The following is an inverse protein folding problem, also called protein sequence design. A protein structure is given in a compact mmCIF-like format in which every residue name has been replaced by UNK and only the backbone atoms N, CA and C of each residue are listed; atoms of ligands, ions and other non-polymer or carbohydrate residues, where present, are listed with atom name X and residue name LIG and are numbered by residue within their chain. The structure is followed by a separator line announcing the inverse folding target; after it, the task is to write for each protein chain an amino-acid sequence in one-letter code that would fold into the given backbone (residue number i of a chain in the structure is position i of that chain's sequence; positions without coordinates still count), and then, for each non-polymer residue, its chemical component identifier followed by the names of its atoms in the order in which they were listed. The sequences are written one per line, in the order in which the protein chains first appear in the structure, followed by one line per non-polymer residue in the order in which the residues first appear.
data_IF_700169160775
#
_entry.id   IF_700169160775
#
_cell.length_a   1.000
_cell.length_b   1.000
_cell.length_c   1.000
_cell.angle_alpha   90.00
_cell.angle_beta   90.00
_cell.angle_gamma   90.00
#
_symmetry.space_group_name_H-M   'P 1'
#
loop_
_entity.id
_entity.type
_entity.pdbx_description
1 polymer ?
#
# COMPACT_ATOMS: atom_id res chain seq x y z
N UNK A 1 -1.75 3.80 -16.61
CA UNK A 1 -1.90 3.67 -14.87
C UNK A 1 -1.19 4.94 -13.77
N UNK A 2 -0.04 5.38 -14.51
CA UNK A 2 1.35 5.99 -13.93
C UNK A 2 0.93 7.36 -13.52
N UNK A 3 0.10 8.17 -14.53
CA UNK A 3 -0.28 9.44 -14.25
C UNK A 3 -1.69 9.41 -13.20
N UNK A 4 -2.76 7.97 -12.99
CA UNK A 4 -3.45 7.81 -12.54
C UNK A 4 -3.16 8.18 -11.18
N UNK A 5 -1.93 7.18 -10.67
CA UNK A 5 -1.29 6.59 -9.92
C UNK A 5 -1.46 7.82 -8.54
N UNK A 6 -0.05 8.72 -9.54
CA UNK A 6 0.26 9.89 -9.41
C UNK A 6 -0.80 11.22 -8.47
N UNK A 7 -2.10 11.05 -9.26
CA UNK A 7 -3.08 11.99 -8.85
C UNK A 7 -4.17 11.01 -7.55
N UNK A 8 -3.93 9.76 -7.75
CA UNK A 8 -4.66 9.40 -6.40
C UNK A 8 -3.53 9.63 -4.91
N UNK A 9 -2.52 9.40 -5.30
CA UNK A 9 -1.29 9.57 -4.47
C UNK A 9 -1.47 11.25 -4.02
N UNK A 10 -1.64 12.11 -4.65
CA UNK A 10 -1.98 13.70 -4.67
C UNK A 10 -3.17 13.88 -3.79
N UNK A 11 -4.21 13.01 -4.45
CA UNK A 11 -5.58 13.43 -3.52
C UNK A 11 -5.58 12.47 -2.16
N UNK A 12 -4.77 11.07 -2.07
CA UNK A 12 -4.90 10.73 -0.92
C UNK A 12 -4.28 11.87 0.19
N UNK A 13 -2.69 12.34 -0.10
CA UNK A 13 -2.52 13.37 0.82
C UNK A 13 -2.86 14.57 1.02
N UNK A 14 -3.47 15.04 -0.09
CA UNK A 14 -3.98 16.44 0.63
C UNK A 14 -5.44 15.95 1.59
N UNK A 15 -6.32 14.63 1.12
CA UNK A 15 -7.28 14.21 2.29
C UNK A 15 -6.91 14.03 3.72
N UNK A 16 -5.46 13.15 3.46
CA UNK A 16 -5.22 12.91 4.88
C UNK A 16 -4.70 14.31 5.72
N UNK A 17 -3.97 15.10 5.06
CA UNK A 17 -3.38 16.44 5.36
C UNK A 17 -4.43 17.13 6.16
N UNK A 18 -6.32 17.44 5.38
CA UNK A 18 -7.00 17.90 5.57
C UNK A 18 -7.63 17.24 7.11
N UNK A 19 -7.80 16.11 7.05
CA UNK A 19 -8.04 15.00 8.03
C UNK A 19 -7.25 15.39 9.28
N UNK A 20 -5.89 15.95 9.30
CA UNK A 20 -5.00 16.69 10.53
C UNK A 20 -5.44 17.51 10.86
N UNK A 21 -6.23 18.69 9.91
CA UNK A 21 -5.81 20.26 9.84
C UNK A 21 -4.69 20.72 9.43
N UNK A 22 -3.95 19.69 8.48
CA UNK A 22 -2.55 20.67 8.38
C UNK A 22 -2.83 21.12 7.08
N UNK A 23 -2.58 22.71 7.31
CA UNK A 23 -2.58 23.56 5.95
C UNK A 23 -0.96 23.68 4.74
N UNK A 24 -1.15 22.83 3.76
CA UNK A 24 0.36 23.32 3.23
C UNK A 24 -0.09 23.82 1.91
N UNK A 25 1.12 24.83 1.59
CA UNK A 25 0.95 25.56 0.39
C UNK A 25 0.99 24.36 -0.69
N UNK A 26 0.05 24.46 -1.44
CA UNK A 26 -0.04 23.98 -2.99
C UNK A 26 1.07 23.66 -3.37
N UNK A 27 2.61 24.63 -3.59
CA UNK A 27 3.45 24.47 -4.11
C UNK A 27 4.57 23.70 -3.83
N UNK A 28 4.62 23.18 -2.10
CA UNK A 28 5.02 21.72 -1.49
C UNK A 28 4.41 20.72 -1.45
N UNK A 29 3.08 20.37 -1.71
CA UNK A 29 2.04 19.13 -1.58
C UNK A 29 2.66 18.21 -2.37
N UNK A 30 3.54 18.25 -3.35
CA UNK A 30 4.40 17.05 -3.51
C UNK A 30 5.61 16.47 -3.34
N UNK A 31 6.12 17.52 -1.87
CA UNK A 31 7.44 17.06 -1.49
C UNK A 31 6.91 16.06 0.04
N UNK A 32 6.73 15.05 -0.17
CA UNK A 32 7.01 14.31 1.18
C UNK A 32 7.64 14.80 2.20
N UNK A 33 9.01 15.19 2.26
CA UNK A 33 9.65 15.85 3.63
C UNK A 33 9.25 17.12 4.26
N UNK A 34 7.86 17.60 3.53
CA UNK A 34 8.07 19.21 3.79
C UNK A 34 6.92 18.97 4.99
N UNK A 35 6.34 17.71 5.55
CA UNK A 35 5.51 17.73 6.45
C UNK A 35 5.65 16.65 7.41
N UNK A 36 6.08 17.13 8.89
CA UNK A 36 6.35 15.67 9.96
C UNK A 36 4.98 15.23 10.23
N UNK A 37 5.79 13.78 9.88
CA UNK A 37 5.18 12.17 10.44
C UNK A 37 4.33 12.53 11.84
N UNK A 38 2.83 12.27 11.96
CA UNK A 38 2.21 11.97 13.23
C UNK A 38 2.09 10.71 13.66
N UNK A 39 2.02 9.99 14.55
CA UNK A 39 2.06 9.18 15.28
C UNK A 39 0.36 8.73 15.08
N UNK A 40 0.26 7.32 14.31
CA UNK A 40 -1.21 7.33 14.29
C UNK A 40 -1.83 6.65 15.23
N UNK A 41 -3.47 7.09 15.33
CA UNK A 41 -3.67 6.64 16.19
C UNK A 41 -5.24 5.42 15.65
N UNK A 42 -5.75 4.45 16.29
CA UNK A 42 -6.85 4.16 15.52
C UNK A 42 -7.69 5.08 15.09
N UNK A 43 -8.39 5.83 15.55
CA UNK A 43 -9.27 6.32 14.58
C UNK A 43 -8.58 7.26 13.32
N UNK A 44 -7.79 7.97 13.65
CA UNK A 44 -6.96 8.18 12.50
C UNK A 44 -6.42 7.30 11.53
N UNK A 45 -5.83 5.60 11.69
CA UNK A 45 -5.94 4.50 10.63
C UNK A 45 -7.10 4.64 9.97
N UNK A 46 -8.35 4.45 11.04
CA UNK A 46 -9.66 4.32 10.05
C UNK A 46 -10.37 4.95 9.14
N UNK A 47 -9.70 6.87 9.68
CA UNK A 47 -10.49 7.52 8.62
C UNK A 47 -9.48 7.65 7.37
N UNK A 48 -8.02 7.44 7.54
CA UNK A 48 -7.08 7.35 6.81
C UNK A 48 -7.37 5.86 5.46
N UNK A 49 -7.69 4.93 6.21
CA UNK A 49 -8.02 3.74 5.81
C UNK A 49 -8.96 3.99 4.69
N UNK A 50 -10.15 4.59 4.87
CA UNK A 50 -11.31 5.58 3.85
C UNK A 50 -10.92 6.26 2.79
N UNK A 51 -10.01 7.01 2.89
CA UNK A 51 -9.48 7.78 1.92
C UNK A 51 -8.90 6.58 0.59
N UNK A 52 -8.33 5.60 1.36
CA UNK A 52 -6.98 5.06 0.85
C UNK A 52 -8.42 4.31 0.06
N UNK A 53 -9.18 3.34 0.79
CA UNK A 53 -9.86 2.58 0.10
C UNK A 53 -10.73 3.37 -1.13
N UNK A 54 -11.14 4.11 -0.85
CA UNK A 54 -12.05 4.77 -1.80
C UNK A 54 -11.06 5.10 -3.37
N UNK A 55 -10.18 5.53 -2.73
CA UNK A 55 -9.39 6.04 -4.12
C UNK A 55 -8.83 4.92 -4.78
N UNK A 56 -8.65 3.77 -3.98
CA UNK A 56 -8.00 2.56 -4.43
C UNK A 56 -9.06 1.53 -5.71
N UNK A 57 -10.52 1.73 -5.04
CA UNK A 57 -11.45 1.44 -5.67
C UNK A 57 -11.77 2.12 -7.28
N UNK A 58 -11.60 3.41 -6.90
CA UNK A 58 -11.70 3.93 -8.44
C UNK A 58 -10.14 3.71 -9.14
N UNK A 59 -9.02 3.68 -8.76
CA UNK A 59 -8.48 3.00 -9.37
C UNK A 59 -8.46 1.51 -10.06
N UNK A 60 -8.97 0.73 -9.50
CA UNK A 60 -9.19 -0.73 -9.43
C UNK A 60 -10.58 -0.47 -10.96
N UNK A 61 -11.32 0.30 -10.79
CA UNK A 61 -12.39 0.53 -11.43
C UNK A 61 -12.27 1.13 -13.23
N UNK A 62 -11.21 2.10 -13.04
CA UNK A 62 -10.28 2.27 -14.90
C UNK A 62 -9.07 1.33 -14.62
N UNK A 63 -8.30 0.83 -14.19
CA UNK A 63 -7.29 -0.28 -14.50
C UNK A 63 -8.22 -1.30 -15.59
N UNK A 64 -8.88 -1.78 -14.10
CA UNK A 64 -10.00 -3.13 -14.52
C UNK A 64 -11.61 -3.16 -14.48
N UNK A 65 -11.74 -3.00 -15.89
CA UNK A 65 -13.31 -2.78 -16.09
C UNK A 65 -14.37 -4.07 -15.10
N UNK A 66 -13.81 -5.47 -15.57
CA UNK A 66 -13.92 -6.34 -14.56
C UNK A 66 -14.23 -6.40 -12.85
N UNK A 67 -13.31 -5.47 -12.63
CA UNK A 67 -13.04 -5.01 -11.01
C UNK A 67 -14.83 -4.84 -10.61
N UNK A 68 -15.41 -3.86 -11.09
CA UNK A 68 -16.67 -3.39 -10.93
C UNK A 68 -17.81 -4.39 -10.66
N UNK A 69 -17.37 -5.56 -11.35
CA UNK A 69 -18.41 -6.96 -11.10
C UNK A 69 -17.59 -7.86 -9.92
N UNK A 70 -16.90 -7.04 -9.12
CA UNK A 70 -17.04 -8.29 -7.89
C UNK A 70 -17.59 -7.36 -6.82
N UNK A 71 -18.10 -8.70 -5.59
CA UNK A 71 -18.74 -8.38 -4.61
C UNK A 71 -17.87 -7.11 -3.33
N UNK A 72 -18.57 -6.36 -2.79
CA UNK A 72 -17.91 -5.83 -2.01
C UNK A 72 -16.92 -6.52 -0.93
N UNK A 73 -17.37 -7.75 -0.49
CA UNK A 73 -17.03 -8.55 0.58
C UNK A 73 -15.71 -8.59 0.11
N UNK A 74 -15.24 -8.58 -1.40
CA UNK A 74 -14.34 -9.52 -2.02
C UNK A 74 -12.94 -8.00 -2.41
N UNK A 75 -13.59 -6.78 -2.76
CA UNK A 75 -12.80 -6.20 -2.88
C UNK A 75 -12.14 -5.34 -1.59
N UNK A 76 -12.13 -5.34 -0.26
CA UNK A 76 -12.01 -4.89 0.79
C UNK A 76 -10.58 -5.64 0.99
N UNK A 77 -10.52 -6.75 0.56
CA UNK A 77 -9.30 -8.12 1.24
C UNK A 77 -7.83 -7.32 0.93
N UNK A 78 -7.82 -6.75 -0.31
CA UNK A 78 -6.60 -6.87 -1.31
C UNK A 78 -5.92 -5.69 -1.14
N UNK A 79 -5.38 -5.18 -0.31
CA UNK A 79 -5.04 -3.62 -0.64
C UNK A 79 -4.07 -2.53 0.73
N UNK A 80 -3.73 -3.34 1.57
CA UNK A 80 -2.76 -2.47 2.72
C UNK A 80 -1.37 -2.87 2.83
N UNK A 81 -0.73 -3.75 2.42
CA UNK A 81 0.43 -4.00 2.82
C UNK A 81 1.67 -3.18 1.73
N UNK A 82 2.00 -3.00 0.20
CA UNK A 82 2.90 -2.59 -0.39
C UNK A 82 3.39 -1.17 -0.53
N UNK A 83 1.68 -0.68 -0.55
CA UNK A 83 2.28 1.22 -0.81
C UNK A 83 3.33 1.73 0.60
N UNK A 84 2.62 1.11 1.85
CA UNK A 84 3.28 1.59 2.79
C UNK A 84 4.82 1.18 2.78
N UNK A 85 5.46 -0.04 2.27
CA UNK A 85 7.13 -0.12 2.16
C UNK A 85 7.52 0.57 1.58
N UNK A 86 7.02 0.69 -0.07
CA UNK A 86 7.38 1.78 -1.49
C UNK A 86 8.06 3.28 -0.32
N UNK A 87 7.19 3.78 0.39
CA UNK A 87 7.18 5.18 0.85
C UNK A 87 8.35 4.86 1.89
N UNK A 88 8.21 4.19 3.17
CA UNK A 88 9.18 3.83 3.96
C UNK A 88 10.47 4.21 3.21
N UNK A 89 10.59 3.06 2.24
CA UNK A 89 11.45 2.56 1.77
C UNK A 89 12.09 4.00 1.33
N UNK A 90 11.46 5.12 0.59
CA UNK A 90 11.80 6.34 -0.10
C UNK A 90 12.39 7.11 1.02
N UNK A 91 11.46 7.30 1.78
CA UNK A 91 11.26 8.22 3.01
C UNK A 91 12.63 7.97 4.17
N UNK A 92 12.67 6.54 4.51
CA UNK A 92 14.03 6.74 5.09
C UNK A 92 15.04 5.67 5.22
N UNK A 93 15.12 5.28 4.00
CA UNK A 93 15.77 4.11 3.77
C UNK A 93 15.83 2.54 4.09
N UNK A 94 16.40 1.71 4.20
CA UNK A 94 16.85 0.48 4.06
C UNK A 94 16.10 -0.13 5.50
N UNK A 95 16.82 0.86 6.78
CA UNK A 95 17.10 0.13 7.86
C UNK A 95 15.79 0.63 8.75
N UNK A 96 14.50 1.13 8.12
CA UNK A 96 13.57 1.80 9.16
C UNK A 96 12.64 0.36 9.54
N UNK A 97 12.98 0.76 10.94
CA UNK A 97 11.35 -0.84 11.66
C UNK A 97 9.97 0.70 11.34
N UNK A 98 9.95 1.43 11.11
CA UNK A 98 8.68 2.20 10.74
C UNK A 98 8.10 2.06 9.35
N UNK A 99 6.39 1.69 10.24
CA UNK A 99 5.37 1.57 9.19
C UNK A 99 4.62 3.04 9.16
N UNK A 100 4.54 3.32 7.85
CA UNK A 100 3.68 4.57 6.88
C UNK A 100 2.42 3.47 6.55
N UNK A 101 1.67 3.22 7.57
CA UNK A 101 0.13 3.17 7.60
C UNK A 101 -1.18 4.39 6.82
N UNK A 102 -0.52 5.58 6.80
CA UNK A 102 -1.02 6.83 6.05
C UNK A 102 0.13 7.46 5.47
N UNK A 103 -0.13 8.10 4.55
CA UNK A 103 0.73 9.57 4.17
C UNK A 103 1.52 10.51 5.34
N UNK A 104 0.35 10.86 6.08
CA UNK A 104 0.51 11.83 7.36
C UNK A 104 0.83 10.96 8.59
N UNK A 105 0.95 9.64 8.51
CA UNK A 105 0.64 8.43 9.65
C UNK A 105 1.37 7.79 9.57
N UNK A 106 2.35 7.87 11.07
CA UNK A 106 3.02 6.43 11.32
C UNK A 106 2.73 5.41 12.04
N UNK A 107 3.36 4.23 12.60
CA UNK A 107 3.47 3.71 13.70
C UNK A 107 4.42 2.54 13.74
N UNK A 108 5.18 2.90 15.18
CA UNK A 108 6.37 1.58 15.43
C UNK A 108 6.24 1.56 16.32
N UNK A 109 7.62 0.48 16.82
CA UNK A 109 7.62 -0.11 18.15
C UNK A 109 7.37 1.27 19.26
N UNK A 110 8.12 2.34 19.74
CA UNK A 110 8.58 3.29 19.97
C UNK A 110 6.75 3.92 20.51
N UNK A 111 5.98 3.96 19.43
CA UNK A 111 4.74 4.81 19.68
C UNK A 111 3.36 3.98 20.09
N UNK A 112 3.40 2.69 19.71
CA UNK A 112 2.25 1.61 19.80
C UNK A 112 1.27 1.36 20.49
N UNK A 113 1.69 2.34 22.02
CA UNK A 113 1.14 1.93 22.80
C UNK A 113 0.31 3.11 22.75
N UNK A 114 0.37 3.99 22.31
CA UNK A 114 -0.65 5.16 22.37
C UNK A 114 -1.44 5.25 20.49
N UNK A 115 -1.70 4.07 19.84
CA UNK A 115 -2.29 3.25 19.04
C UNK A 115 -3.72 3.08 19.19
N UNK A 116 -4.22 2.60 20.22
CA UNK A 116 -5.39 2.22 20.95
C UNK A 116 -6.04 3.74 21.77
N UNK A 117 -5.42 4.78 21.73
CA UNK A 117 -5.75 5.93 22.88
C UNK A 117 -7.06 6.39 22.43
N UNK A 118 -7.70 6.40 21.23
CA UNK A 118 -8.93 6.78 20.84
C UNK A 118 -9.96 5.79 20.63
N UNK A 119 -9.33 4.25 20.86
CA UNK A 119 -10.17 3.15 20.13
C UNK A 119 -11.51 3.73 21.21
N UNK A 120 -12.55 3.55 20.69
CA UNK A 120 -14.03 3.41 21.47
C UNK A 120 -13.89 2.46 22.65
N UNK A 121 -13.95 0.90 22.09
CA UNK A 121 -13.28 -0.22 23.47
C UNK A 121 -11.77 -0.42 23.87
N UNK A 122 -12.00 0.20 25.04
CA UNK A 122 -10.86 0.19 25.84
C UNK A 122 -10.58 -0.93 26.30
N UNK A 123 -11.36 -2.33 26.72
CA UNK A 123 -11.10 -3.52 27.03
C UNK A 123 -10.46 -4.23 26.83
N UNK A 124 -9.80 -4.02 25.70
CA UNK A 124 -8.92 -4.75 25.13
C UNK A 124 -7.69 -3.97 24.60
N UNK A 125 -7.44 -2.62 24.91
CA UNK A 125 -6.83 -1.60 24.29
C UNK A 125 -5.06 -2.45 24.35
N UNK A 126 -4.78 -2.58 25.94
CA UNK A 126 -3.42 -2.81 26.00
C UNK A 126 -3.04 -4.07 25.05
N UNK A 127 -3.85 -5.29 25.53
CA UNK A 127 -3.47 -6.54 24.95
C UNK A 127 -3.28 -6.35 23.27
N UNK A 128 -4.58 -5.52 22.66
CA UNK A 128 -4.25 -4.95 21.46
C UNK A 128 -2.62 -4.52 20.96
N UNK A 129 -2.31 -3.22 21.67
CA UNK A 129 -0.95 -2.59 21.54
C UNK A 129 -0.03 -4.01 21.62
N UNK A 130 0.40 -4.72 22.58
CA UNK A 130 1.34 -5.97 22.63
C UNK A 130 0.96 -6.54 21.36
N UNK A 131 -0.27 -6.55 20.97
CA UNK A 131 0.10 -7.80 19.59
C UNK A 131 0.28 -7.31 18.52
N UNK A 132 0.08 -5.61 18.37
CA UNK A 132 0.42 -5.13 17.17
C UNK A 132 1.79 -4.71 17.47
N UNK A 133 2.24 -4.54 18.67
CA UNK A 133 3.96 -4.49 18.93
C UNK A 133 4.61 -5.52 18.60
N UNK A 134 4.07 -6.54 18.71
CA UNK A 134 4.86 -8.37 18.71
C UNK A 134 4.33 -8.14 16.99
N UNK A 135 3.69 -7.64 16.38
CA UNK A 135 3.43 -7.87 14.72
C UNK A 135 4.68 -6.95 14.07
N UNK A 136 4.95 -5.39 14.03
CA UNK A 136 5.59 -4.78 14.01
C UNK A 136 6.73 -5.16 14.06
N UNK A 137 7.22 -5.91 15.15
CA UNK A 137 9.03 -6.04 15.19
C UNK A 137 8.93 -7.47 14.82
N UNK A 138 8.31 -8.04 14.34
CA UNK A 138 8.10 -9.56 14.02
C UNK A 138 7.90 -9.47 11.95
N UNK A 139 7.39 -8.83 11.67
CA UNK A 139 6.43 -9.07 10.37
C UNK A 139 7.05 -8.01 9.74
N UNK A 140 7.44 -6.75 9.89
CA UNK A 140 7.44 -5.51 9.07
C UNK A 140 9.25 -6.04 8.55
N UNK A 141 9.73 -6.75 9.31
CA UNK A 141 11.81 -6.90 8.60
C UNK A 141 11.39 -7.49 7.28
N UNK A 142 10.95 -8.26 7.44
CA UNK A 142 11.06 -9.20 5.78
C UNK A 142 10.18 -8.35 4.86
N UNK A 143 9.19 -8.02 4.39
CA UNK A 143 9.09 -7.23 3.11
C UNK A 143 10.19 -5.94 3.42
N UNK A 144 10.61 -5.45 4.34
CA UNK A 144 11.83 -4.58 4.32
C UNK A 144 12.61 -4.81 2.92
N UNK A 145 12.98 -6.28 3.75
CA UNK A 145 14.24 -6.72 3.11
C UNK A 145 14.34 -7.13 1.88
N UNK A 146 12.90 -7.82 1.47
CA UNK A 146 12.62 -7.77 0.08
C UNK A 146 12.74 -6.59 -1.02
N UNK A 147 11.72 -5.45 -0.68
CA UNK A 147 11.51 -4.24 -1.23
C UNK A 147 13.30 -3.76 -1.79
N UNK A 148 14.01 -3.44 -0.49
CA UNK A 148 15.59 -3.06 -0.51
C UNK A 148 16.44 -3.93 -1.45
N UNK A 149 16.39 -4.94 -1.10
CA UNK A 149 17.18 -6.06 -2.12
C UNK A 149 16.84 -5.93 -3.77
N UNK A 150 15.62 -6.04 -3.84
CA UNK A 150 14.76 -5.92 -5.19
C UNK A 150 15.28 -4.35 -5.80
N UNK A 151 14.56 -3.34 -4.83
CA UNK A 151 14.85 -1.86 -5.46
C UNK A 151 13.87 -1.57 -6.37
N UNK A 152 12.34 -1.97 -6.53
CA UNK A 152 11.34 -1.50 -7.47
C UNK A 152 11.22 -0.62 -8.31
N UNK A 153 11.80 -0.50 -9.48
CA UNK A 153 11.27 1.01 -10.03
C UNK A 153 9.66 1.17 -9.94
N UNK A 154 9.41 2.54 -10.33
CA UNK A 154 7.90 2.77 -10.29
C UNK A 154 6.61 1.76 -11.09
N UNK A 155 7.45 1.34 -11.82
CA UNK A 155 6.41 0.46 -13.18
C UNK A 155 6.56 -0.91 -12.36
N UNK A 156 7.98 -1.32 -11.79
CA UNK A 156 7.64 -2.49 -11.43
C UNK A 156 6.73 -2.61 -10.10
N UNK A 157 6.65 -1.27 -9.32
CA UNK A 157 5.96 -1.58 -8.10
C UNK A 157 4.39 -1.44 -8.36
N UNK A 158 3.57 -0.98 -9.95
CA UNK A 158 2.39 -1.04 -10.50
C UNK A 158 2.50 -1.78 -10.60
N UNK A 159 3.44 -3.01 -11.70
CA UNK A 159 2.66 -4.55 -11.66
C UNK A 159 2.12 -5.05 -10.52
N UNK A 160 3.45 -5.13 -9.35
CA UNK A 160 3.17 -5.38 -8.33
C UNK A 160 1.80 -5.42 -7.53
N UNK A 161 1.37 -4.28 -7.44
CA UNK A 161 0.34 -3.75 -7.22
C UNK A 161 -0.99 -4.20 -7.99
N UNK A 162 -0.94 -4.66 -9.23
CA UNK A 162 -1.85 -5.14 -10.00
C UNK A 162 -1.52 -6.76 -9.46
N UNK A 163 -0.46 -7.21 -9.65
CA UNK A 163 -0.72 -8.96 -9.15
C UNK A 163 -1.08 -8.85 -7.80
N UNK A 164 -0.90 -8.13 -6.78
CA UNK A 164 -1.29 -8.20 -5.25
C UNK A 164 -2.50 -8.27 -5.26
N UNK A 165 -3.42 -7.20 -6.51
CA UNK A 165 -4.83 -6.82 -6.53
C UNK A 165 -5.45 -7.99 -6.96
N UNK A 166 -5.27 -9.14 -7.69
CA UNK A 166 -5.42 -10.04 -8.49
C UNK A 166 -4.61 -11.85 -7.45
N UNK A 167 -4.08 -11.86 -6.73
CA UNK A 167 -3.54 -12.55 -5.88
C UNK A 167 -4.66 -13.33 -4.96
N UNK A 168 -5.97 -13.69 -5.69
CA UNK A 168 -7.44 -13.98 -5.15
C UNK A 168 -7.29 -15.48 -4.40
N UNK A 169 -5.99 -16.59 -4.19
CA UNK A 169 -5.47 -17.54 -3.87
C UNK A 169 -6.12 -17.71 -2.20
N UNK A 170 -5.84 -17.03 -2.10
CA UNK A 170 -5.83 -16.85 0.17
C UNK A 170 -7.32 -16.85 0.36
N UNK A 171 -8.37 -16.43 -1.20
CA UNK A 171 -9.53 -15.91 -0.29
C UNK A 171 -10.84 -16.85 -1.11
N UNK A 172 -11.71 -17.29 -0.61
CA UNK A 172 -13.10 -18.17 -1.13
C UNK A 172 -13.68 -17.46 -2.39
N UNK A 173 -13.07 -17.30 -3.55
CA UNK A 173 -13.04 -16.47 -5.21
C UNK A 173 -13.77 -17.97 -5.68
N UNK A 174 -14.51 -17.09 -6.67
CA UNK A 174 -15.75 -18.11 -7.34
C UNK A 174 -14.71 -18.11 -8.19
N UNK A 175 -15.11 -19.29 -9.60
CA UNK A 175 -14.84 -19.73 -10.33
C UNK A 175 -14.11 -18.46 -11.55
N UNK A 176 -15.27 -17.47 -11.92
CA UNK A 176 -14.91 -16.40 -12.43
C UNK A 176 -13.95 -15.55 -12.25
N UNK A 177 -13.29 -14.93 -10.66
CA UNK A 177 -12.96 -14.37 -10.20
C UNK A 177 -11.51 -14.96 -10.51
N UNK A 178 -11.07 -16.28 -10.01
CA UNK A 178 -10.51 -17.31 -10.35
C UNK A 178 -9.64 -16.85 -11.56
N UNK A 179 -10.58 -17.33 -12.79
CA UNK A 179 -10.43 -17.01 -14.05
C UNK A 179 -9.85 -15.46 -14.71
N UNK A 180 -10.64 -14.50 -13.91
CA UNK A 180 -10.32 -13.18 -14.42
C UNK A 180 -8.76 -12.71 -13.58
N UNK A 181 -8.24 -13.07 -12.80
CA UNK A 181 -7.23 -13.31 -11.95
C UNK A 181 -6.22 -14.19 -12.34
N UNK A 182 -6.12 -14.95 -12.99
CA UNK A 182 -5.19 -15.89 -13.63
C UNK A 182 -4.95 -14.88 -15.52
N UNK A 183 -5.70 -14.42 -15.72
CA UNK A 183 -6.20 -14.28 -16.96
C UNK A 183 -5.19 -12.86 -16.81
N UNK A 184 -5.44 -11.81 -15.98
CA UNK A 184 -4.83 -10.07 -15.51
C UNK A 184 -3.57 -10.35 -14.84
N UNK A 185 -3.03 -11.26 -14.14
CA UNK A 185 -1.53 -11.84 -13.36
C UNK A 185 -0.62 -12.22 -14.92
N UNK A 186 -1.14 -13.48 -15.69
CA UNK A 186 -0.65 -13.45 -16.79
C UNK A 186 -0.49 -11.98 -17.86
N UNK A 187 -1.21 -11.40 -18.15
CA UNK A 187 -0.43 -9.59 -18.92
C UNK A 187 0.46 -9.20 -18.41
N UNK A 188 0.47 -9.20 -16.90
CA UNK A 188 0.79 -8.11 -16.19
C UNK A 188 2.31 -8.75 -16.75
N UNK A 189 2.29 -10.27 -16.33
CA UNK A 189 3.85 -10.86 -16.23
C UNK A 189 4.53 -11.06 -17.70
N UNK A 190 3.70 -11.41 -18.41
CA UNK A 190 3.43 -11.08 -20.30
C UNK A 190 4.51 -9.31 -20.43
N UNK A 191 3.64 -8.61 -19.89
CA UNK A 191 4.38 -7.07 -20.65
C UNK A 191 5.60 -6.69 -19.91
N UNK A 192 5.68 -6.74 -17.95
CA UNK A 192 6.80 -7.08 -17.51
C UNK A 192 7.94 -7.71 -18.14
N UNK A 193 7.65 -8.88 -18.63
CA UNK A 193 8.59 -9.89 -19.70
C UNK A 193 8.84 -9.29 -20.72
N UNK A 194 8.04 -8.73 -21.18
CA UNK A 194 8.48 -7.91 -22.84
C UNK A 194 9.28 -6.36 -22.30
N UNK A 195 8.91 -5.99 -21.36
CA UNK A 195 9.39 -4.61 -20.82
C UNK A 195 11.41 -5.01 -20.95
N UNK A 196 11.65 -5.67 -20.09
CA UNK A 196 12.68 -5.93 -19.23
C UNK A 196 13.62 -6.94 -20.68
N UNK A 197 13.10 -7.91 -21.49
CA UNK A 197 13.78 -8.29 -22.77
C UNK A 197 14.12 -6.68 -23.59
N UNK A 198 13.32 -5.80 -23.69
CA UNK A 198 13.48 -4.15 -24.47
C UNK A 198 14.61 -3.82 -23.61
N UNK A 199 14.81 -3.64 -22.15
CA UNK A 199 15.26 -2.39 -21.07
C UNK A 199 16.44 -3.23 -20.78
N UNK A 200 16.90 -4.30 -20.52
CA UNK A 200 18.02 -4.84 -19.65
C UNK A 200 18.18 -5.85 -20.48
N UNK A 201 17.42 -6.76 -21.59
CA UNK A 201 18.06 -7.61 -22.43
C UNK A 201 17.62 -9.20 -21.69
N UNK A 202 17.47 -10.31 -22.10
CA UNK A 202 16.17 -11.09 -22.43
C UNK A 202 16.75 -12.16 -20.92
N UNK A 203 18.38 -12.38 -20.75
CA UNK A 203 19.31 -13.12 -20.06
C UNK A 203 19.03 -12.40 -18.40
N UNK A 204 19.25 -11.11 -18.13
CA UNK A 204 19.07 -10.23 -16.73
C UNK A 204 17.33 -10.21 -17.14
N UNK A 205 16.51 -9.94 -17.88
CA UNK A 205 14.84 -9.84 -17.34
C UNK A 205 14.33 -11.54 -16.95
N UNK A 206 15.07 -12.60 -17.55
CA UNK A 206 14.34 -13.76 -16.92
C UNK A 206 14.94 -13.80 -15.76
N UNK A 207 15.88 -13.16 -14.99
CA UNK A 207 16.60 -13.52 -13.80
C UNK A 207 15.56 -12.19 -12.81
N UNK A 208 15.19 -10.99 -13.10
CA UNK A 208 14.42 -9.85 -13.04
C UNK A 208 12.92 -10.68 -12.37
N UNK A 209 12.15 -11.15 -13.09
CA UNK A 209 10.72 -12.06 -13.05
C UNK A 209 11.28 -12.49 -11.79
#
# INVERSE_FOLDING_TARGET
IDAFLRVLSAFRLKGELNLRGIDMDTVQANDYDCFQLIPCTYQHMNESSKILITGLFEFCRIAFSEFQLLPISDKAKIFQSLDGEMRVMRRFGKDSSTFLCAYTGYISADVVDNFFSDCPDQKHANSAALILRNWIEETTPEPQKHFCRVEPTEYEFYAMIGLALWSVESIDASDQILALSARYRTEIMEELASIYRETIGEEKGAIRI
#
